data_IF_404627674908
#
_entry.id   IF_404627674908
#
_cell.length_a   1.000
_cell.length_b   1.000
_cell.length_c   1.000
_cell.angle_alpha   90.00
_cell.angle_beta   90.00
_cell.angle_gamma   90.00
#
_symmetry.space_group_name_H-M   'P 1'
#
loop_
_entity.id
_entity.type
_entity.pdbx_description
1 polymer ?
#
# COMPACT_ATOMS: atom_id res chain seq x y z
N UNK A 1 -45.74 13.38 2.92
CA UNK A 1 -45.29 12.97 1.72
C UNK A 1 -44.26 13.07 1.96
N UNK A 2 -43.21 11.65 1.67
CA UNK A 2 -42.52 11.46 0.57
C UNK A 2 -40.75 11.82 0.95
N UNK A 3 -39.93 11.26 1.00
CA UNK A 3 -39.27 10.23 0.81
C UNK A 3 -38.69 10.69 -0.66
N UNK A 4 -37.36 10.11 0.20
CA UNK A 4 -36.19 10.04 -0.91
C UNK A 4 -34.84 9.04 -0.22
N UNK A 5 -34.89 8.02 -0.79
CA UNK A 5 -33.91 6.88 -0.15
C UNK A 5 -32.68 6.80 -1.34
N UNK A 6 -31.77 7.05 -1.14
CA UNK A 6 -30.33 7.02 -1.60
C UNK A 6 -29.34 6.09 -1.27
N UNK A 7 -29.38 4.55 -1.69
CA UNK A 7 -28.75 3.78 -1.47
C UNK A 7 -26.94 4.01 -1.80
N UNK A 8 -26.69 3.84 -0.80
CA UNK A 8 -24.88 3.37 -0.82
C UNK A 8 -24.83 2.27 0.20
N UNK A 9 -24.77 1.44 -0.51
CA UNK A 9 -24.61 0.11 0.37
C UNK A 9 -23.23 -0.36 0.23
N UNK A 10 -22.10 0.31 0.92
CA UNK A 10 -20.77 -0.19 0.88
C UNK A 10 -20.84 -0.67 2.88
N UNK A 11 -19.85 -1.92 2.14
CA UNK A 11 -19.53 -2.29 3.28
C UNK A 11 -19.97 -2.31 5.12
N UNK A 12 -20.94 -2.50 5.44
CA UNK A 12 -20.69 -2.34 7.08
C UNK A 12 -19.48 -3.14 7.98
N UNK A 13 -18.30 -2.35 7.82
CA UNK A 13 -17.33 -2.94 8.56
C UNK A 13 -17.04 -1.64 9.05
N UNK A 14 -16.57 -1.88 10.48
CA UNK A 14 -16.31 -1.02 11.13
C UNK A 14 -15.19 -0.29 10.72
N UNK A 15 -14.97 1.24 10.19
CA UNK A 15 -13.98 1.43 10.11
C UNK A 15 -13.15 2.66 10.90
N UNK A 16 -12.06 1.60 10.98
CA UNK A 16 -11.15 1.99 11.99
C UNK A 16 -11.15 3.72 12.41
N UNK A 17 -11.44 4.46 13.18
CA UNK A 17 -10.81 5.37 13.54
C UNK A 17 -9.73 6.10 12.19
N UNK A 18 -10.15 7.19 11.49
CA UNK A 18 -9.31 7.45 10.37
C UNK A 18 -7.87 8.46 10.71
N UNK A 19 -7.23 7.78 12.02
CA UNK A 19 -6.09 8.30 12.60
C UNK A 19 -5.02 7.14 12.61
N UNK A 20 -5.46 5.99 12.64
CA UNK A 20 -4.93 4.75 13.04
C UNK A 20 -3.89 4.60 11.52
N UNK A 21 -2.86 3.80 11.86
CA UNK A 21 -1.70 3.41 10.77
C UNK A 21 -1.91 2.52 10.27
N UNK A 22 -2.35 2.32 9.08
CA UNK A 22 -2.25 1.03 8.10
C UNK A 22 -1.00 0.31 7.57
N UNK A 23 -1.41 -1.01 7.16
CA UNK A 23 -0.26 -1.97 6.80
C UNK A 23 -0.87 -2.01 4.99
N UNK A 24 -0.18 -0.94 4.37
CA UNK A 24 -0.91 -1.16 2.89
C UNK A 24 -0.08 -1.97 2.20
N UNK A 25 -0.58 -3.01 1.00
CA UNK A 25 0.24 -3.60 0.29
C UNK A 25 0.06 -2.70 -1.46
N UNK A 26 0.59 -3.17 -2.06
CA UNK A 26 0.63 -2.42 -3.24
C UNK A 26 -0.59 -3.48 -4.57
N UNK A 27 -0.58 -3.09 -5.77
CA UNK A 27 -1.78 -3.93 -6.70
C UNK A 27 -0.88 -4.97 -6.97
N UNK A 28 0.10 -4.80 -7.58
CA UNK A 28 0.91 -5.46 -8.08
C UNK A 28 1.38 -6.53 -7.23
N UNK A 29 2.00 -6.12 -5.91
CA UNK A 29 2.31 -7.54 -5.20
C UNK A 29 0.90 -8.71 -4.83
N UNK A 30 -0.35 -7.68 -5.11
CA UNK A 30 -1.49 -8.53 -4.16
C UNK A 30 -1.55 -9.21 -5.45
N UNK A 31 -1.91 -8.83 -6.74
CA UNK A 31 -2.16 -9.34 -7.59
C UNK A 31 -1.09 -10.95 -8.02
N UNK A 32 0.27 -10.58 -7.98
CA UNK A 32 1.01 -11.30 -8.15
C UNK A 32 1.69 -12.74 -7.05
N UNK A 33 0.59 -12.48 -6.25
CA UNK A 33 0.00 -13.33 -4.82
C UNK A 33 -1.14 -13.89 -5.14
N UNK A 34 -1.97 -13.45 -5.85
CA UNK A 34 -3.29 -13.94 -6.15
C UNK A 34 -3.22 -14.54 -7.13
N UNK A 35 -2.30 -14.35 -7.95
CA UNK A 35 -2.06 -15.30 -9.71
C UNK A 35 -1.14 -16.64 -9.02
N UNK A 36 -0.55 -16.52 -8.51
CA UNK A 36 0.03 -17.89 -7.81
C UNK A 36 -0.89 -18.61 -7.38
N UNK A 37 -1.56 -18.24 -6.56
CA UNK A 37 -2.80 -18.99 -5.94
C UNK A 37 -3.76 -19.51 -6.36
N UNK A 38 -4.25 -18.73 -7.66
CA UNK A 38 -5.06 -19.07 -8.52
C UNK A 38 -4.26 -20.11 -9.41
N UNK A 39 -3.41 -20.34 -10.00
CA UNK A 39 -2.80 -20.92 -10.88
C UNK A 39 -2.38 -22.30 -10.61
N UNK A 40 -2.19 -22.04 -8.76
CA UNK A 40 -1.32 -23.51 -8.66
C UNK A 40 -2.19 -24.56 -8.60
N UNK A 41 -1.94 -25.74 -9.06
CA UNK A 41 -2.69 -27.06 -9.01
C UNK A 41 -3.00 -27.91 -7.80
N UNK A 42 -2.16 -27.02 -6.51
CA UNK A 42 -2.97 -27.71 -5.31
C UNK A 42 -4.07 -27.95 -5.26
N UNK A 43 -4.47 -28.70 -4.59
CA UNK A 43 -5.88 -29.82 -3.88
C UNK A 43 -6.13 -28.44 -2.84
N UNK A 44 -5.23 -28.05 -2.39
CA UNK A 44 -5.13 -26.92 -0.78
C UNK A 44 -5.51 -25.60 -1.65
N UNK A 45 -6.62 -25.91 -2.16
CA UNK A 45 -7.28 -24.55 -2.58
C UNK A 45 -7.17 -23.30 -1.14
N UNK A 46 -6.81 -22.32 -1.10
CA UNK A 46 -7.11 -21.62 -0.04
C UNK A 46 -8.17 -21.54 0.55
N UNK A 47 -8.64 -22.25 1.55
CA UNK A 47 -10.05 -22.07 2.27
C UNK A 47 -10.46 -21.04 3.44
N UNK A 48 -11.05 -20.00 3.43
CA UNK A 48 -11.47 -19.32 4.24
C UNK A 48 -10.51 -17.76 3.80
N UNK A 49 -10.90 -17.15 4.78
CA UNK A 49 -10.23 -15.62 4.94
C UNK A 49 -8.78 -15.65 4.60
N UNK A 50 -7.95 -15.51 4.35
CA UNK A 50 -6.73 -14.66 4.15
C UNK A 50 -6.22 -13.35 3.88
N UNK A 51 -5.21 -12.98 5.12
CA UNK A 51 -5.30 -11.75 5.26
C UNK A 51 -4.10 -11.06 4.59
N UNK A 52 -3.85 -10.02 3.53
CA UNK A 52 -2.79 -9.83 2.44
C UNK A 52 -2.44 -8.38 3.27
N UNK A 53 -1.35 -7.90 3.93
CA UNK A 53 -0.90 -6.69 4.33
C UNK A 53 0.68 -6.55 3.57
N UNK A 54 1.32 -5.35 3.43
CA UNK A 54 2.57 -4.47 3.49
C UNK A 54 3.42 -4.78 4.56
N UNK A 55 4.65 -4.95 4.60
CA UNK A 55 5.94 -4.69 5.82
C UNK A 55 5.68 -3.81 6.79
N UNK A 56 4.94 -2.44 6.74
CA UNK A 56 5.51 -1.46 7.82
C UNK A 56 3.83 -0.71 7.56
N UNK A 57 3.52 -0.30 8.91
CA UNK A 57 2.59 0.61 8.83
C UNK A 57 2.74 1.79 8.41
N UNK A 58 1.65 2.71 8.12
CA UNK A 58 2.07 4.30 7.37
C UNK A 58 0.84 5.07 8.35
N UNK A 59 1.03 5.93 9.22
CA UNK A 59 0.35 6.78 9.40
C UNK A 59 -0.33 7.51 8.22
N UNK A 60 -1.21 8.36 8.49
CA UNK A 60 -1.78 9.52 7.87
C UNK A 60 -0.68 10.61 7.58
N UNK A 61 0.15 11.25 8.68
CA UNK A 61 1.29 12.25 8.96
C UNK A 61 2.33 11.59 7.99
N UNK A 62 2.42 10.48 8.57
CA UNK A 62 3.59 9.74 7.80
C UNK A 62 3.68 9.32 6.14
N UNK A 63 2.62 9.37 5.73
CA UNK A 63 2.32 9.44 4.40
C UNK A 63 2.36 10.21 3.66
N UNK A 64 1.18 11.85 4.46
CA UNK A 64 1.37 12.89 3.83
C UNK A 64 2.90 13.78 3.83
N UNK A 65 3.40 13.49 4.95
CA UNK A 65 5.40 14.42 4.98
C UNK A 65 6.33 13.64 3.75
N UNK A 66 5.37 12.45 3.33
CA UNK A 66 6.57 11.50 2.11
C UNK A 66 6.05 11.95 0.66
N UNK A 67 4.61 11.98 0.92
CA UNK A 67 3.83 12.40 -0.46
C UNK A 67 4.00 14.11 -0.78
N UNK A 68 4.28 14.59 0.10
CA UNK A 68 5.09 16.43 -0.02
C UNK A 68 6.32 16.36 -0.32
N UNK A 69 7.09 15.28 0.09
CA UNK A 69 8.51 15.38 -0.12
C UNK A 69 9.12 14.93 -1.52
N UNK A 70 8.07 13.50 -1.76
CA UNK A 70 8.46 13.21 -3.18
C UNK A 70 7.75 14.44 -4.16
N UNK A 71 6.37 15.29 -3.81
CA UNK A 71 6.36 16.11 -5.16
C UNK A 71 7.20 17.63 -5.03
N UNK A 72 7.78 17.52 -4.13
CA UNK A 72 9.02 18.81 -4.27
C UNK A 72 10.01 17.99 -4.76
N UNK A 73 10.47 16.97 -5.01
CA UNK A 73 11.59 16.26 -5.94
C UNK A 73 10.91 16.01 -7.10
N UNK A 74 9.66 16.05 -7.51
CA UNK A 74 9.40 15.79 -9.11
C UNK A 74 9.07 17.60 -9.55
N UNK A 75 8.49 18.57 -8.75
CA UNK A 75 8.13 19.72 -9.54
C UNK A 75 9.86 20.12 -9.37
N UNK A 76 11.09 20.18 -8.53
CA UNK A 76 12.25 20.84 -8.45
C UNK A 76 12.89 19.96 -9.71
N UNK A 77 12.68 18.46 -10.35
CA UNK A 77 13.49 17.87 -11.29
C UNK A 77 12.56 18.44 -12.34
N UNK A 78 11.19 18.66 -12.83
CA UNK A 78 10.14 19.71 -14.07
C UNK A 78 11.36 20.68 -14.23
N UNK A 79 11.43 21.68 -13.29
CA UNK A 79 11.39 23.32 -12.83
C UNK A 79 13.43 23.17 -13.56
N UNK A 80 13.95 22.50 -13.20
CA UNK A 80 15.72 22.36 -13.02
C UNK A 80 16.14 23.50 -11.37
N UNK A 81 15.04 23.13 -10.59
CA UNK A 81 15.50 24.09 -9.28
C UNK A 81 15.72 23.55 -8.20
N UNK A 82 16.57 22.48 -8.08
CA UNK A 82 16.91 21.57 -7.43
C UNK A 82 18.13 22.66 -6.50
N UNK A 83 17.84 22.74 -5.30
CA UNK A 83 19.35 23.39 -4.39
C UNK A 83 19.97 22.17 -3.70
N UNK A 84 20.73 22.36 -3.16
CA UNK A 84 21.47 21.70 -2.30
C UNK A 84 20.99 21.06 -0.83
N UNK A 85 19.89 22.18 -0.23
CA UNK A 85 18.86 21.58 1.02
C UNK A 85 17.97 20.79 0.34
N UNK A 86 17.88 20.51 -0.71
CA UNK A 86 16.40 20.15 -1.75
C UNK A 86 16.79 17.94 -1.98
N UNK A 87 18.07 18.21 -1.87
CA UNK A 87 19.49 17.21 -2.24
C UNK A 87 19.15 16.25 -1.09
N UNK A 88 20.05 17.39 0.46
CA UNK A 88 20.46 17.32 1.26
C UNK A 88 19.18 16.41 2.33
N UNK A 89 18.15 16.65 2.43
CA UNK A 89 17.38 16.30 3.33
C UNK A 89 17.48 14.63 3.01
N UNK A 90 17.24 14.16 4.40
CA UNK A 90 17.53 12.48 4.43
C UNK A 90 15.97 12.17 5.10
N UNK A 91 16.47 11.05 4.72
CA UNK A 91 15.41 10.48 3.39
C UNK A 91 14.22 9.51 4.62
N UNK A 92 12.92 9.75 3.59
CA UNK A 92 11.56 9.46 4.40
C UNK A 92 10.95 9.23 5.50
N UNK A 93 9.81 9.63 6.08
CA UNK A 93 9.00 9.53 7.29
C UNK A 93 8.99 7.99 7.19
N UNK A 94 9.35 7.15 6.45
CA UNK A 94 9.16 5.84 6.73
C UNK A 94 10.33 5.95 7.44
N UNK A 95 12.05 6.08 7.86
CA UNK A 95 12.36 5.66 8.36
C UNK A 95 11.93 5.88 10.31
N UNK A 96 10.94 7.02 10.61
CA UNK A 96 10.60 6.94 11.86
C UNK A 96 9.39 5.91 12.56
N UNK A 97 9.74 4.97 11.93
CA UNK A 97 8.67 3.68 11.74
C UNK A 97 7.85 4.10 12.92
N UNK A 98 6.78 4.35 13.26
CA UNK A 98 5.08 3.69 13.82
C UNK A 98 5.23 2.11 13.79
N UNK A 99 5.46 1.46 15.46
CA UNK A 99 5.93 0.13 15.67
C UNK A 99 4.26 0.01 16.41
N UNK A 100 3.09 0.03 16.16
CA UNK A 100 2.22 -0.88 16.36
C UNK A 100 2.11 -2.17 16.32
N UNK A 101 2.65 -2.86 17.00
CA UNK A 101 2.81 -4.47 16.85
C UNK A 101 1.24 -5.41 16.76
N UNK A 102 -0.02 -4.43 17.24
CA UNK A 102 -1.38 -5.04 17.27
C UNK A 102 -2.13 -4.78 16.20
N UNK A 103 -1.32 -3.88 14.78
CA UNK A 103 -2.35 -3.92 14.14
C UNK A 103 -1.80 -4.77 12.96
N UNK A 104 -0.85 -5.73 13.08
CA UNK A 104 -0.72 -6.40 11.59
C UNK A 104 -1.54 -7.37 11.86
N UNK A 105 -2.42 -7.92 10.69
CA UNK A 105 -2.62 -8.95 10.58
C UNK A 105 -1.57 -10.33 10.54
N UNK A 106 -2.09 -11.75 11.28
CA UNK A 106 -1.18 -12.89 10.68
C UNK A 106 -1.43 -13.06 9.23
N UNK A 107 -0.18 -13.09 8.91
CA UNK A 107 0.22 -13.60 7.22
C UNK A 107 1.05 -15.01 6.86
N UNK A 108 0.60 -15.58 8.33
CA UNK A 108 1.55 -16.98 8.31
C UNK A 108 0.66 -17.79 7.45
N UNK A 109 -0.97 -17.99 7.27
CA UNK A 109 -1.66 -18.44 6.17
C UNK A 109 -1.56 -18.25 4.74
N UNK A 110 -1.38 -16.69 4.56
CA UNK A 110 -0.55 -16.47 3.41
C UNK A 110 0.83 -16.76 2.64
N UNK A 111 1.93 -16.87 3.79
CA UNK A 111 3.34 -17.12 3.48
C UNK A 111 3.07 -18.62 3.00
N UNK A 112 2.70 -19.65 3.93
CA UNK A 112 2.37 -20.79 3.94
C UNK A 112 1.77 -21.02 2.41
N UNK A 113 0.45 -20.90 2.01
CA UNK A 113 -0.02 -20.76 0.99
C UNK A 113 0.59 -20.74 -0.22
N UNK A 114 1.69 -19.30 -0.50
CA UNK A 114 2.23 -19.24 -1.46
C UNK A 114 3.58 -19.82 -1.40
N UNK A 115 4.17 -20.23 -0.21
CA UNK A 115 5.12 -21.65 -0.73
C UNK A 115 4.64 -23.04 -1.05
N UNK A 116 3.30 -23.07 -0.77
CA UNK A 116 2.82 -24.85 -1.45
C UNK A 116 2.61 -24.34 -2.94
N UNK A 117 2.45 -22.97 -3.33
CA UNK A 117 2.15 -22.59 -4.48
C UNK A 117 3.47 -22.47 -5.39
N UNK A 118 4.74 -22.83 -4.87
CA UNK A 118 5.59 -23.33 -5.31
C UNK A 118 6.45 -21.88 -5.12
N UNK A 119 6.07 -20.85 -4.47
CA UNK A 119 6.72 -19.66 -4.52
C UNK A 119 8.01 -19.51 -3.63
N UNK A 120 7.85 -17.95 -3.03
CA UNK A 120 8.99 -17.68 -2.10
C UNK A 120 8.39 -17.28 -0.88
N UNK A 121 6.80 -18.06 -0.14
CA UNK A 121 6.05 -17.38 0.50
C UNK A 121 5.99 -15.82 0.18
N UNK A 122 5.16 -14.85 1.24
CA UNK A 122 4.56 -13.62 1.56
C UNK A 122 5.72 -12.61 1.39
N UNK A 123 6.19 -12.17 0.13
CA UNK A 123 7.02 -10.76 0.39
C UNK A 123 6.94 -9.75 -0.73
N UNK A 124 5.74 -8.92 0.07
CA UNK A 124 5.48 -7.89 -0.63
C UNK A 124 6.82 -6.78 -1.50
N UNK A 125 7.25 -6.90 -2.91
CA UNK A 125 8.56 -5.84 -3.21
C UNK A 125 8.53 -4.57 -3.18
N UNK A 126 7.25 -4.30 -3.44
CA UNK A 126 6.86 -2.97 -3.63
C UNK A 126 6.95 -2.16 -2.72
N UNK A 127 7.70 -0.71 -2.79
CA UNK A 127 7.37 0.04 -1.38
C UNK A 127 6.47 0.76 -1.49
N UNK A 128 5.87 1.86 -0.03
CA UNK A 128 5.10 2.60 -0.14
C UNK A 128 5.57 3.82 -1.20
N UNK A 129 6.83 4.18 -1.20
CA UNK A 129 7.26 5.39 -1.82
C UNK A 129 7.19 5.18 -3.08
N UNK A 130 7.83 4.02 -3.66
CA UNK A 130 7.25 3.60 -5.22
C UNK A 130 5.98 3.65 -5.69
N UNK A 131 4.82 3.30 -5.04
CA UNK A 131 3.46 3.26 -4.91
C UNK A 131 2.98 5.46 -5.55
N UNK A 132 3.96 5.75 -4.39
CA UNK A 132 2.83 6.89 -4.22
C UNK A 132 3.83 7.74 -5.81
N UNK A 133 5.27 7.50 -5.37
CA UNK A 133 5.72 7.84 -6.78
C UNK A 133 4.81 7.50 -8.28
N UNK A 134 4.45 6.28 -8.32
CA UNK A 134 3.80 6.27 -9.62
C UNK A 134 2.28 6.71 -9.62
N UNK A 135 1.76 7.08 -8.63
CA UNK A 135 0.18 8.17 -7.99
C UNK A 135 0.87 9.61 -9.11
N UNK A 136 1.96 9.69 -8.50
CA UNK A 136 2.65 11.04 -9.12
C UNK A 136 2.58 11.32 -10.34
N UNK A 137 3.17 10.17 -11.14
CA UNK A 137 3.45 10.09 -12.86
C UNK A 137 2.44 10.16 -13.26
N UNK A 138 1.30 9.40 -12.93
CA UNK A 138 -0.01 8.93 -13.62
C UNK A 138 -0.86 10.52 -13.92
N UNK A 139 -0.38 11.50 -12.98
CA UNK A 139 -1.49 12.81 -13.14
C UNK A 139 -0.53 13.35 -14.74
N UNK A 140 0.63 13.39 -15.14
CA UNK A 140 1.24 13.85 -16.19
C UNK A 140 0.04 13.51 -17.53
N UNK A 141 0.19 11.95 -17.30
CA UNK A 141 -0.41 11.38 -18.49
C UNK A 141 -1.88 12.22 -19.03
N UNK A 142 -2.87 12.62 -18.43
CA UNK A 142 -3.89 13.37 -18.47
C UNK A 142 -3.15 14.60 -18.95
N UNK A 143 -2.63 15.12 -18.78
CA UNK A 143 -1.93 16.43 -19.66
C UNK A 143 -1.75 16.74 -21.07
N UNK A 144 -1.41 15.84 -21.54
CA UNK A 144 -1.19 15.74 -22.99
C UNK A 144 -2.43 14.84 -23.97
#
# INVERSE_FOLDING_TARGET
MSGLIGSEGGAEGIHPPDIEARHWVHVRDATDALSLLILSDTDAAVQGVIDMSGRRAWTPKSMLEEMTLLWSRFTNALHHSHTIQSLTEDTSPAASSYRSRDLRPDLAPLHDALLKAGGDGWRPLVSMRVALMEVFAHRDEDST
#
